data_IF_921033633818
#
_entry.id   IF_921033633818
#
_cell.length_a   1.000
_cell.length_b   1.000
_cell.length_c   1.000
_cell.angle_alpha   90.00
_cell.angle_beta   90.00
_cell.angle_gamma   90.00
#
_symmetry.space_group_name_H-M   'P 1'
#
loop_
_entity.id
_entity.type
_entity.pdbx_description
1 polymer ?
#
# COMPACT_ATOMS: atom_id res chain seq x y z
N UNK A 1 -22.09 21.65 9.43
CA UNK A 1 -23.26 21.67 8.81
C UNK A 1 -23.80 21.42 7.39
N UNK A 2 -23.70 22.29 6.37
CA UNK A 2 -23.92 21.85 4.81
C UNK A 2 -23.40 20.67 4.11
N UNK A 3 -21.80 20.28 5.02
CA UNK A 3 -21.23 19.32 3.94
C UNK A 3 -21.71 18.27 4.94
N UNK A 4 -22.40 17.90 5.85
CA UNK A 4 -22.46 16.83 6.42
C UNK A 4 -24.38 16.00 6.19
N UNK A 5 -24.79 17.45 5.57
CA UNK A 5 -25.96 16.86 5.18
C UNK A 5 -26.47 16.43 3.40
N UNK A 6 -24.51 16.51 3.28
CA UNK A 6 -24.36 15.50 1.41
C UNK A 6 -23.24 14.68 1.69
N UNK A 7 -23.20 14.44 2.67
CA UNK A 7 -21.81 13.45 2.54
C UNK A 7 -22.41 11.89 2.50
N UNK A 8 -21.86 10.98 1.73
CA UNK A 8 -21.90 10.16 1.11
C UNK A 8 -21.39 9.20 2.93
N UNK A 9 -22.72 8.29 3.11
CA UNK A 9 -22.34 7.68 4.44
C UNK A 9 -21.94 6.09 4.47
N UNK A 10 -21.12 5.73 5.57
CA UNK A 10 -20.37 4.43 5.49
C UNK A 10 -21.62 3.13 4.91
N UNK A 11 -22.49 2.73 5.00
CA UNK A 11 -23.55 2.28 4.35
C UNK A 11 -23.65 2.25 2.83
N UNK A 12 -23.58 3.44 2.58
CA UNK A 12 -23.32 3.77 0.88
C UNK A 12 -22.09 3.12 0.15
N UNK A 13 -21.42 3.09 0.47
CA UNK A 13 -20.06 2.63 -0.25
C UNK A 13 -20.34 0.76 -0.44
N UNK A 14 -19.59 0.60 -1.34
CA UNK A 14 -18.30 1.24 -2.72
C UNK A 14 -19.84 2.25 -3.15
N UNK A 15 -19.52 3.49 -3.35
CA UNK A 15 -20.69 4.19 -3.86
C UNK A 15 -20.25 4.44 -5.41
N UNK A 16 -20.80 4.29 -6.35
CA UNK A 16 -20.86 4.50 -7.97
C UNK A 16 -21.39 6.38 -7.95
N UNK A 17 -20.57 7.32 -8.38
CA UNK A 17 -20.65 8.33 -8.19
C UNK A 17 -21.39 8.88 -9.44
N UNK A 18 -21.92 10.08 -9.84
CA UNK A 18 -22.69 10.87 -11.28
C UNK A 18 -21.70 10.42 -12.48
N UNK A 19 -20.22 10.11 -11.37
CA UNK A 19 -19.59 10.13 -13.07
C UNK A 19 -18.80 8.90 -13.57
N UNK A 20 -17.77 8.65 -13.89
CA UNK A 20 -17.59 7.29 -14.20
C UNK A 20 -16.72 6.53 -13.29
N UNK A 21 -16.73 7.10 -11.93
CA UNK A 21 -15.95 6.26 -11.17
C UNK A 21 -16.59 5.99 -9.71
N UNK A 22 -16.40 4.29 -9.23
CA UNK A 22 -17.16 3.99 -8.27
C UNK A 22 -15.64 4.60 -7.08
N UNK A 23 -16.45 4.98 -5.80
CA UNK A 23 -15.75 5.55 -4.67
C UNK A 23 -15.93 3.96 -3.77
N UNK A 24 -14.19 3.65 -3.23
CA UNK A 24 -14.49 2.19 -2.80
C UNK A 24 -15.09 2.26 -1.35
N UNK A 25 -14.75 3.07 -0.40
CA UNK A 25 -14.96 3.04 1.37
C UNK A 25 -14.84 4.79 2.08
N UNK A 26 -15.53 4.78 2.84
CA UNK A 26 -15.27 6.05 3.88
C UNK A 26 -15.91 6.34 4.76
N UNK A 27 -15.50 7.25 5.85
CA UNK A 27 -16.45 7.69 6.62
C UNK A 27 -16.25 9.40 7.08
N UNK A 28 -16.76 10.14 6.04
CA UNK A 28 -16.36 11.44 5.88
C UNK A 28 -17.06 12.53 7.32
N UNK A 29 -18.01 11.60 7.77
CA UNK A 29 -18.23 12.36 8.96
C UNK A 29 -17.10 11.98 10.55
N UNK A 30 -16.63 10.83 10.25
CA UNK A 30 -15.68 10.56 11.41
C UNK A 30 -13.87 11.50 11.12
N UNK A 31 -13.98 11.14 9.95
CA UNK A 31 -13.17 12.57 9.59
C UNK A 31 -13.22 13.99 9.70
N UNK A 32 -14.58 14.66 10.01
CA UNK A 32 -14.79 15.83 9.87
C UNK A 32 -14.98 15.81 11.13
N UNK A 33 -15.82 15.09 12.03
CA UNK A 33 -15.85 15.33 13.54
C UNK A 33 -14.00 14.95 14.36
N UNK A 34 -13.48 14.10 13.89
CA UNK A 34 -11.82 14.46 14.38
C UNK A 34 -11.08 16.19 13.66
N UNK A 35 -11.76 16.27 13.21
CA UNK A 35 -10.68 17.30 12.65
C UNK A 35 -11.13 18.60 13.22
N UNK A 36 -12.58 19.08 13.73
CA UNK A 36 -13.27 20.30 14.33
C UNK A 36 -12.80 19.80 15.98
N UNK A 37 -12.60 18.65 16.32
CA UNK A 37 -11.67 18.49 17.79
C UNK A 37 -11.12 18.55 17.91
N UNK A 38 -9.57 18.42 17.01
CA UNK A 38 -8.27 18.77 16.90
C UNK A 38 -8.03 20.19 17.25
N UNK A 39 -9.26 20.63 16.21
CA UNK A 39 -9.08 22.49 15.80
C UNK A 39 -9.64 23.28 16.92
N UNK A 40 -9.94 22.35 17.62
CA UNK A 40 -10.73 22.93 19.17
C UNK A 40 -12.28 24.39 18.19
N UNK A 41 -13.03 23.68 17.20
CA UNK A 41 -13.57 24.71 16.67
C UNK A 41 -14.92 24.95 17.71
N UNK A 42 -15.29 24.50 18.45
CA UNK A 42 -16.50 25.11 19.49
C UNK A 42 -16.03 26.08 19.97
N UNK A 43 -14.68 26.10 20.46
CA UNK A 43 -14.10 27.69 21.01
C UNK A 43 -13.87 28.66 19.94
N UNK A 44 -14.44 28.40 18.66
CA UNK A 44 -13.68 29.14 17.35
C UNK A 44 -14.16 30.85 17.33
N UNK A 45 -15.83 30.48 17.90
CA UNK A 45 -15.94 32.07 18.48
C UNK A 45 -15.75 33.10 19.03
N UNK A 46 -15.38 32.59 20.29
CA UNK A 46 -14.26 32.82 21.40
C UNK A 46 -13.18 34.05 20.64
N UNK A 47 -12.67 32.87 20.43
CA UNK A 47 -11.12 33.49 19.53
C UNK A 47 -10.98 34.47 18.63
N UNK A 48 -12.42 34.02 17.65
CA UNK A 48 -12.96 35.61 16.93
C UNK A 48 -13.07 36.61 17.79
N UNK A 49 -13.83 37.13 18.67
CA UNK A 49 -14.12 37.94 19.53
C UNK A 49 -12.77 38.61 20.01
N UNK A 50 -11.95 37.65 20.39
CA UNK A 50 -10.92 38.08 20.86
C UNK A 50 -10.10 39.03 19.57
N UNK A 51 -9.97 38.01 18.44
CA UNK A 51 -9.31 38.98 17.39
C UNK A 51 -9.79 40.44 16.61
N UNK A 52 -11.42 40.20 17.07
CA UNK A 52 -12.01 41.57 17.13
C UNK A 52 -11.85 42.70 17.37
N UNK A 53 -11.30 42.33 19.40
CA UNK A 53 -10.93 43.06 19.81
C UNK A 53 -9.46 43.92 20.07
N UNK A 54 -8.90 43.23 19.23
CA UNK A 54 -7.84 43.96 19.02
C UNK A 54 -7.72 44.43 17.62
N UNK A 55 -9.11 44.79 16.74
CA UNK A 55 -8.61 45.02 15.21
C UNK A 55 -8.19 44.21 13.94
N UNK A 56 -8.16 42.84 14.62
CA UNK A 56 -7.62 41.81 13.40
C UNK A 56 -9.17 40.79 12.95
N UNK A 57 -8.84 40.39 12.16
CA UNK A 57 -9.99 39.68 11.60
C UNK A 57 -10.02 38.23 12.00
N UNK A 58 -10.48 37.43 12.01
CA UNK A 58 -10.45 35.89 12.16
C UNK A 58 -11.11 34.56 11.59
N UNK A 59 -10.85 33.91 10.54
CA UNK A 59 -11.76 33.29 10.00
C UNK A 59 -11.10 31.49 10.42
N UNK A 60 -12.76 30.64 9.98
CA UNK A 60 -11.69 29.36 9.99
C UNK A 60 -12.22 28.67 8.17
N UNK A 61 -11.14 28.37 8.05
CA UNK A 61 -11.27 27.92 6.38
C UNK A 61 -11.30 25.84 6.94
N UNK A 62 -12.78 25.33 5.76
CA UNK A 62 -12.76 23.68 5.92
C UNK A 62 -12.59 23.56 4.81
N UNK A 63 -11.54 22.58 3.80
CA UNK A 63 -11.60 21.69 3.12
C UNK A 63 -11.78 19.92 3.16
N UNK A 64 -12.66 19.94 2.66
CA UNK A 64 -12.95 18.04 2.82
C UNK A 64 -12.96 17.83 1.35
N UNK A 65 -12.40 16.52 1.29
CA UNK A 65 -11.44 16.07 -0.05
C UNK A 65 -11.73 14.30 -0.18
N UNK A 66 -12.06 14.15 -1.43
CA UNK A 66 -11.92 12.83 -1.70
C UNK A 66 -10.72 12.93 -2.76
N UNK A 67 -9.98 11.96 -3.06
CA UNK A 67 -9.22 12.25 -4.32
C UNK A 67 -8.85 10.71 -4.45
N UNK A 68 -8.59 10.94 -5.90
CA UNK A 68 -8.85 9.61 -6.99
C UNK A 68 -7.09 9.32 -6.89
N UNK A 69 -6.38 8.49 -5.85
CA UNK A 69 -5.35 7.52 -5.78
C UNK A 69 -5.38 6.48 -6.70
N UNK A 70 -3.72 5.89 -7.19
CA UNK A 70 -3.90 5.03 -7.83
C UNK A 70 -4.19 4.38 -8.98
N UNK A 71 -3.93 5.89 -10.14
CA UNK A 71 -3.97 5.87 -11.29
C UNK A 71 -3.92 4.77 -12.28
N UNK A 72 -4.22 3.77 -12.49
CA UNK A 72 -4.20 2.39 -12.99
C UNK A 72 -5.14 1.87 -13.65
N UNK A 73 -6.25 1.62 -13.53
CA UNK A 73 -7.47 0.65 -14.41
C UNK A 73 -7.04 0.68 -16.18
N UNK A 74 -6.27 -0.28 -16.11
CA UNK A 74 -5.81 0.66 -17.75
C UNK A 74 -7.12 0.57 -18.50
N UNK A 75 -7.99 -0.48 -18.28
CA UNK A 75 -9.41 -0.29 -19.42
C UNK A 75 -10.30 1.14 -18.90
N UNK A 76 -9.94 1.69 -17.99
CA UNK A 76 -10.91 2.95 -17.67
C UNK A 76 -9.95 3.86 -18.05
N UNK A 77 -8.82 4.03 -17.66
CA UNK A 77 -7.72 5.08 -18.32
C UNK A 77 -7.33 5.14 -19.70
N UNK A 78 -7.53 4.21 -20.71
CA UNK A 78 -7.52 3.55 -22.00
C UNK A 78 -8.63 4.94 -22.65
N UNK A 79 -9.68 4.64 -22.42
CA UNK A 79 -11.50 5.37 -22.43
C UNK A 79 -11.35 6.68 -22.56
N UNK A 80 -9.93 6.91 -21.30
CA UNK A 80 -10.19 8.52 -21.19
C UNK A 80 -8.96 9.12 -22.11
N UNK A 81 -8.62 8.33 -22.91
CA UNK A 81 -7.17 8.77 -23.60
C UNK A 81 -5.76 8.51 -23.32
N UNK A 82 -5.96 7.38 -22.43
CA UNK A 82 -4.35 7.13 -22.34
C UNK A 82 -4.14 6.12 -23.07
N UNK A 83 -2.57 6.34 -23.69
CA UNK A 83 -1.83 5.60 -24.57
C UNK A 83 -1.21 4.79 -23.93
N UNK A 84 -1.18 4.43 -22.56
CA UNK A 84 -0.23 3.02 -22.35
C UNK A 84 -1.07 2.44 -21.33
N UNK A 85 -0.91 1.55 -20.67
CA UNK A 85 -1.45 0.45 -19.62
C UNK A 85 -0.73 1.45 -18.24
N UNK A 86 -1.84 1.80 -17.05
CA UNK A 86 -0.98 2.13 -16.14
C UNK A 86 -1.04 0.86 -14.71
N UNK A 87 -0.53 -0.39 -15.10
CA UNK A 87 -0.34 -1.37 -14.57
C UNK A 87 0.72 -0.59 -13.29
N UNK A 88 1.71 -1.66 -12.44
CA UNK A 88 2.71 -1.81 -12.01
C UNK A 88 3.21 -2.78 -11.91
N UNK A 89 4.80 -3.25 -12.05
CA UNK A 89 5.57 -4.79 -11.87
C UNK A 89 6.25 -4.48 -10.42
N UNK A 90 6.28 -5.93 -10.09
CA UNK A 90 7.58 -6.50 -9.23
C UNK A 90 7.86 -7.76 -9.25
N UNK A 91 9.49 -7.66 -8.87
CA UNK A 91 10.09 -9.23 -9.29
C UNK A 91 10.35 -9.23 -7.47
N UNK A 92 10.06 -10.39 -6.76
CA UNK A 92 10.20 -10.96 -5.62
C UNK A 92 11.82 -12.15 -5.78
N UNK A 93 13.65 -11.76 -5.38
CA UNK A 93 14.18 -12.51 -5.51
C UNK A 93 14.95 -12.67 -3.82
N UNK A 94 14.34 -14.23 -3.59
CA UNK A 94 15.36 -14.56 -2.10
C UNK A 94 16.94 -15.02 -2.61
N UNK A 95 17.33 -14.87 -1.96
CA UNK A 95 18.81 -15.55 -1.59
C UNK A 95 18.81 -17.11 -0.78
N UNK A 96 19.63 -17.75 -1.16
CA UNK A 96 20.06 -18.89 -0.42
C UNK A 96 20.16 -18.42 0.83
N UNK A 97 20.47 -17.89 1.64
CA UNK A 97 21.22 -17.16 2.59
C UNK A 97 19.67 -16.19 3.64
N UNK A 98 18.23 -16.42 2.29
CA UNK A 98 17.18 -15.76 3.03
C UNK A 98 17.02 -14.20 3.42
N UNK A 99 18.31 -13.74 2.70
CA UNK A 99 17.65 -12.15 2.01
C UNK A 99 17.05 -12.10 1.20
N UNK A 100 16.38 -11.39 0.70
CA UNK A 100 15.62 -10.75 -0.15
C UNK A 100 15.98 -8.87 -0.82
N UNK A 101 15.29 -9.21 -1.97
CA UNK A 101 15.40 -7.87 -3.30
C UNK A 101 14.27 -7.90 -3.48
N UNK A 102 14.04 -6.89 -3.99
CA UNK A 102 12.56 -6.51 -4.46
C UNK A 102 13.20 -5.51 -5.86
N UNK A 103 12.81 -5.96 -6.85
CA UNK A 103 13.08 -5.17 -7.92
C UNK A 103 11.43 -4.38 -8.57
N UNK A 104 11.25 -3.28 -8.24
CA UNK A 104 10.19 -2.69 -8.95
C UNK A 104 9.80 -1.42 -9.58
N UNK A 105 9.00 -1.24 -10.93
CA UNK A 105 8.90 -0.26 -11.64
C UNK A 105 8.27 0.86 -11.27
N UNK A 106 8.20 1.13 -9.40
CA UNK A 106 7.87 1.89 -9.16
C UNK A 106 9.32 3.08 -8.75
N UNK A 107 9.30 3.95 -9.02
CA UNK A 107 11.08 5.05 -8.65
C UNK A 107 10.43 6.04 -7.83
N UNK A 108 11.77 5.55 -6.58
CA UNK A 108 11.54 6.87 -5.08
C UNK A 108 11.69 8.26 -6.10
N UNK A 109 11.61 9.32 -5.18
CA UNK A 109 12.17 10.70 -5.30
C UNK A 109 11.96 10.82 -3.76
N UNK A 110 11.49 10.34 -3.13
CA UNK A 110 11.92 10.80 -1.48
C UNK A 110 10.41 10.46 -0.85
N UNK A 111 9.74 9.82 -1.47
CA UNK A 111 8.64 8.66 -0.62
C UNK A 111 8.67 7.93 0.44
N UNK A 112 10.41 7.68 0.73
CA UNK A 112 10.19 6.49 1.23
C UNK A 112 9.94 4.75 0.65
N UNK A 113 10.09 4.68 -0.37
CA UNK A 113 9.87 3.35 -1.30
C UNK A 113 10.76 2.08 -0.41
N UNK A 114 12.13 2.34 -0.15
CA UNK A 114 13.11 1.55 -0.02
C UNK A 114 12.43 1.27 1.75
N UNK A 115 11.83 1.98 2.38
CA UNK A 115 11.79 1.49 3.94
C UNK A 115 10.44 1.36 3.86
N UNK A 116 9.37 1.31 3.09
CA UNK A 116 8.17 1.33 3.61
C UNK A 116 7.54 0.35 1.88
N UNK A 117 8.15 -0.21 1.32
CA UNK A 117 8.22 -1.84 0.73
C UNK A 117 8.91 -2.84 1.20
N UNK A 118 10.08 -2.39 1.74
CA UNK A 118 10.41 -3.74 2.58
C UNK A 118 9.58 -4.11 3.96
N UNK A 119 8.62 -2.84 4.52
CA UNK A 119 7.89 -3.16 5.51
C UNK A 119 7.07 -4.72 5.14
N UNK A 120 6.21 -4.10 3.92
CA UNK A 120 5.29 -4.59 3.43
C UNK A 120 5.69 -5.91 3.32
N UNK A 121 6.93 -6.73 2.95
CA UNK A 121 7.91 -7.92 2.22
C UNK A 121 7.69 -8.54 3.60
N UNK A 122 8.55 -7.56 4.62
CA UNK A 122 8.74 -8.17 6.11
C UNK A 122 7.17 -8.92 6.92
N UNK A 123 6.76 -7.67 6.91
CA UNK A 123 5.03 -8.31 7.23
C UNK A 123 4.72 -9.61 7.19
N UNK A 124 4.90 -9.52 5.41
CA UNK A 124 4.23 -10.59 4.84
C UNK A 124 4.70 -12.06 5.36
N UNK A 125 6.58 -11.79 5.47
CA UNK A 125 6.50 -13.38 5.71
C UNK A 125 7.45 -13.58 7.17
N UNK A 126 7.11 -12.45 7.63
CA UNK A 126 7.91 -12.18 9.74
C UNK A 126 9.24 -12.27 9.34
N UNK A 127 10.04 -11.31 8.79
CA UNK A 127 11.76 -11.61 8.97
C UNK A 127 11.81 -10.22 9.14
N UNK A 128 13.26 -9.55 9.39
CA UNK A 128 13.69 -8.39 9.67
C UNK A 128 13.34 -7.33 8.21
N UNK A 129 12.68 -6.34 8.43
CA UNK A 129 12.79 -5.88 7.08
C UNK A 129 14.61 -5.06 6.51
N UNK A 130 15.60 -5.30 7.57
CA UNK A 130 17.00 -5.10 6.97
C UNK A 130 17.50 -6.17 6.40
N UNK A 131 16.91 -7.06 6.18
CA UNK A 131 17.12 -8.24 5.15
C UNK A 131 16.51 -8.10 4.10
N UNK A 132 15.69 -6.94 3.26
CA UNK A 132 15.46 -6.65 2.73
C UNK A 132 16.01 -5.21 1.54
N UNK A 133 16.31 -5.44 0.41
CA UNK A 133 16.62 -4.65 -0.75
C UNK A 133 15.90 -4.00 -1.03
N UNK A 134 15.58 -2.79 -1.77
CA UNK A 134 14.31 -2.75 -2.57
C UNK A 134 15.22 -1.99 -3.99
N UNK A 135 15.32 -2.64 -4.95
CA UNK A 135 15.78 -1.99 -6.15
C UNK A 135 14.53 -1.13 -7.09
N UNK A 136 14.91 0.07 -7.25
CA UNK A 136 14.15 0.74 -8.07
C UNK A 136 15.10 1.96 -9.18
N UNK A 137 14.46 2.08 -10.45
CA UNK A 137 14.94 3.05 -11.60
C UNK A 137 16.38 2.41 -12.53
N UNK A 138 16.50 1.37 -12.25
CA UNK A 138 17.59 0.83 -13.10
C UNK A 138 16.52 -0.47 -14.41
N UNK A 139 16.29 0.41 -15.38
CA UNK A 139 15.57 -0.39 -16.34
C UNK A 139 16.09 -1.62 -17.17
N UNK A 140 17.04 -2.04 -16.76
CA UNK A 140 18.71 -3.17 -17.00
C UNK A 140 17.76 -4.21 -15.89
N UNK A 141 17.13 -4.33 -15.03
CA UNK A 141 17.26 -5.46 -14.27
C UNK A 141 15.64 -5.15 -13.45
N UNK A 142 15.36 -3.97 -13.95
CA UNK A 142 13.55 -3.90 -13.23
C UNK A 142 12.49 -4.28 -14.35
N UNK A 143 11.81 -5.37 -13.94
CA UNK A 143 10.38 -4.98 -14.94
C UNK A 143 9.78 -4.13 -15.08
N UNK A 144 9.37 -3.97 -16.67
CA UNK A 144 8.56 -2.53 -16.72
C UNK A 144 7.40 -1.79 -15.77
N UNK A 145 7.58 -1.18 -15.73
CA UNK A 145 6.65 -0.11 -14.59
C UNK A 145 5.84 0.85 -15.09
N UNK A 146 5.14 1.75 -14.76
CA UNK A 146 4.28 2.73 -14.93
C UNK A 146 5.16 4.18 -13.83
N UNK A 147 5.89 3.31 -13.12
CA UNK A 147 6.44 5.02 -11.90
C UNK A 147 5.99 5.32 -11.29
N UNK A 148 6.35 6.37 -10.35
CA UNK A 148 5.66 7.05 -9.33
C UNK A 148 5.19 8.67 -9.95
N UNK A 149 3.87 8.53 -10.04
CA UNK A 149 2.95 10.07 -9.85
C UNK A 149 1.43 9.41 -9.70
N UNK A 150 0.66 10.46 -9.27
CA UNK A 150 -0.82 9.71 -9.29
C UNK A 150 -0.99 9.33 -7.90
N UNK A 151 0.13 9.82 -6.99
CA UNK A 151 -0.21 8.59 -5.63
C UNK A 151 -0.33 7.43 -5.52
N UNK A 152 0.36 6.63 -6.82
CA UNK A 152 0.13 5.39 -6.67
C UNK A 152 0.79 4.17 -6.46
N UNK A 153 2.43 4.30 -6.09
CA UNK A 153 3.36 3.45 -5.71
C UNK A 153 2.90 2.54 -5.31
N UNK A 154 2.57 3.15 -4.06
CA UNK A 154 1.82 1.79 -2.86
C UNK A 154 0.19 1.01 -3.25
N UNK A 155 -0.36 1.66 -4.08
CA UNK A 155 -1.58 1.25 -4.23
C UNK A 155 -1.51 0.67 -5.30
N UNK A 156 -0.73 0.51 -6.40
CA UNK A 156 -0.38 -0.11 -7.74
C UNK A 156 0.96 -0.59 -7.62
N UNK A 157 1.87 -0.15 -7.31
CA UNK A 157 3.02 -0.88 -6.99
C UNK A 157 3.55 -2.20 -5.74
N UNK A 158 3.36 -1.34 -4.88
CA UNK A 158 3.26 -2.38 -3.62
C UNK A 158 2.08 -3.33 -3.68
N UNK A 159 1.02 -3.43 -4.74
CA UNK A 159 0.15 -4.43 -4.90
C UNK A 159 0.74 -5.26 -5.89
N UNK A 160 1.70 -4.98 -6.58
CA UNK A 160 2.21 -6.06 -7.40
C UNK A 160 3.38 -6.32 -6.21
N UNK A 161 4.46 -6.44 -5.92
CA UNK A 161 4.92 -6.37 -4.55
C UNK A 161 4.10 -7.74 -3.78
N UNK A 162 3.15 -7.34 -3.20
CA UNK A 162 2.12 -8.55 -2.77
C UNK A 162 1.90 -9.39 -3.60
N UNK A 163 1.54 -9.30 -4.67
CA UNK A 163 1.24 -10.35 -5.37
C UNK A 163 2.32 -11.46 -5.81
N UNK A 164 3.56 -10.60 -5.93
CA UNK A 164 5.16 -11.17 -6.28
C UNK A 164 5.45 -11.64 -5.00
N UNK A 165 5.37 -11.72 -3.82
CA UNK A 165 5.45 -12.05 -2.48
C UNK A 165 4.69 -13.03 -2.23
N UNK A 166 3.24 -13.25 -2.49
CA UNK A 166 2.56 -14.30 -2.19
C UNK A 166 2.82 -15.73 -2.81
N UNK A 167 3.33 -15.34 -4.71
CA UNK A 167 4.13 -16.06 -5.07
C UNK A 167 5.02 -17.08 -4.91
N UNK A 168 6.15 -16.37 -4.15
CA UNK A 168 7.15 -16.60 -3.29
C UNK A 168 7.03 -17.59 -2.41
N UNK A 169 5.83 -17.48 -1.52
CA UNK A 169 5.23 -17.65 0.01
C UNK A 169 4.74 -19.21 -0.17
N UNK A 170 4.06 -19.22 -1.31
CA UNK A 170 3.43 -20.43 -2.21
C UNK A 170 4.17 -21.40 -2.62
N UNK A 171 5.27 -21.09 -3.49
CA UNK A 171 6.39 -21.46 -3.56
C UNK A 171 7.23 -22.33 -2.06
N UNK A 172 7.82 -21.49 -1.26
CA UNK A 172 8.41 -21.94 -0.64
C UNK A 172 7.41 -22.82 0.32
N UNK A 173 6.20 -22.56 0.71
CA UNK A 173 5.62 -23.46 1.46
C UNK A 173 5.43 -25.00 0.86
N UNK A 174 5.71 -25.16 -0.73
CA UNK A 174 5.52 -26.34 -1.30
C UNK A 174 6.83 -27.07 -0.74
N UNK A 175 8.10 -26.29 -0.86
CA UNK A 175 9.33 -26.24 -0.06
C UNK A 175 9.30 -27.18 1.33
N UNK A 176 8.40 -26.49 2.06
CA UNK A 176 8.69 -26.48 3.39
C UNK A 176 7.42 -27.81 3.82
N UNK A 177 6.53 -28.06 2.95
CA UNK A 177 5.72 -29.26 3.23
C UNK A 177 6.55 -30.72 3.10
N UNK A 178 7.37 -30.40 1.61
CA UNK A 178 8.23 -31.71 1.40
C UNK A 178 9.23 -31.74 2.70
N UNK A 179 10.04 -30.55 3.48
CA UNK A 179 11.14 -30.86 4.64
C UNK A 179 10.57 -31.54 5.74
N UNK A 180 9.20 -31.26 5.67
CA UNK A 180 8.54 -31.40 7.01
C UNK A 180 7.73 -32.69 6.77
N UNK A 181 7.66 -33.48 5.42
CA UNK A 181 6.69 -34.31 5.40
C UNK A 181 5.11 -34.40 5.57
N UNK A 182 4.44 -33.48 5.13
CA UNK A 182 3.32 -33.10 5.30
C UNK A 182 2.86 -32.26 4.03
N UNK A 183 1.23 -31.64 4.21
CA UNK A 183 0.43 -31.57 2.89
C UNK A 183 0.62 -30.03 3.00
N UNK A 184 1.22 -29.42 1.87
CA UNK A 184 1.10 -28.15 1.16
C UNK A 184 0.18 -27.29 1.69
N UNK A 185 -0.94 -27.75 2.26
CA UNK A 185 -2.45 -26.83 2.28
C UNK A 185 -2.31 -27.21 4.62
N UNK A 186 -1.31 -27.62 5.05
CA UNK A 186 -1.17 -28.06 6.20
C UNK A 186 -0.18 -27.00 6.74
N UNK A 187 0.69 -25.84 5.50
CA UNK A 187 1.92 -25.38 5.99
C UNK A 187 1.19 -23.71 6.36
N UNK A 188 1.47 -23.52 7.53
CA UNK A 188 1.78 -21.86 7.69
C UNK A 188 2.96 -21.22 7.91
N UNK A 189 2.96 -20.14 7.27
CA UNK A 189 3.98 -19.25 7.44
C UNK A 189 3.77 -18.27 8.62
N UNK A 190 4.57 -18.00 9.24
CA UNK A 190 4.19 -16.74 10.40
C UNK A 190 5.77 -16.72 11.07
N UNK A 191 6.00 -15.32 11.48
CA UNK A 191 7.36 -14.92 12.26
C UNK A 191 8.34 -15.46 11.71
N UNK A 192 8.72 -15.71 10.67
CA UNK A 192 9.44 -16.34 9.72
C UNK A 192 9.64 -17.76 10.01
N UNK A 193 8.53 -18.46 10.49
CA UNK A 193 8.77 -20.22 10.43
C UNK A 193 7.79 -20.71 9.66
N UNK A 194 7.83 -21.47 9.16
CA UNK A 194 7.01 -22.72 8.60
C UNK A 194 6.05 -23.57 9.67
N UNK A 195 5.27 -23.49 9.74
CA UNK A 195 4.85 -24.79 10.48
C UNK A 195 3.54 -25.78 10.29
N UNK A 196 3.40 -26.95 10.37
CA UNK A 196 2.31 -27.64 10.21
C UNK A 196 1.54 -27.62 11.35
N UNK A 197 0.45 -27.32 10.95
CA UNK A 197 -0.87 -27.10 11.66
C UNK A 197 -1.25 -28.35 12.87
N UNK A 198 -1.10 -28.16 14.23
CA UNK A 198 -2.25 -29.17 14.71
C UNK A 198 -0.45 -29.69 15.22
N UNK A 199 0.20 -29.17 14.85
CA UNK A 199 2.19 -29.94 15.33
C UNK A 199 2.82 -29.10 15.55
N UNK A 200 3.94 -30.02 16.10
CA UNK A 200 5.46 -28.92 16.74
C UNK A 200 6.13 -29.00 15.71
N UNK A 201 6.01 -29.86 14.64
CA UNK A 201 7.00 -29.80 13.31
C UNK A 201 7.06 -28.17 12.57
N UNK A 202 8.51 -27.59 12.45
CA UNK A 202 8.27 -26.85 11.88
C UNK A 202 9.62 -26.51 11.27
N UNK A 203 9.95 -25.67 10.06
CA UNK A 203 11.23 -25.01 9.63
C UNK A 203 11.53 -23.65 9.72
N UNK A 204 12.47 -23.59 9.88
CA UNK A 204 12.81 -21.42 9.53
C UNK A 204 13.06 -21.24 8.32
N UNK A 205 12.97 -19.76 8.07
CA UNK A 205 12.52 -19.05 6.83
C UNK A 205 13.97 -19.88 6.21
N UNK A 206 15.00 -19.47 6.48
CA UNK A 206 16.31 -19.94 6.17
C UNK A 206 16.54 -21.49 5.49
N UNK A 207 16.12 -22.00 6.21
CA UNK A 207 16.00 -23.45 5.53
C UNK A 207 14.96 -23.91 4.63
N UNK A 208 14.10 -23.16 4.64
CA UNK A 208 13.78 -23.20 3.51
C UNK A 208 14.18 -22.64 2.17
N UNK A 209 14.70 -21.43 2.44
CA UNK A 209 15.13 -20.65 1.75
C UNK A 209 16.28 -21.38 0.64
N UNK A 210 17.21 -21.51 2.06
CA UNK A 210 18.62 -22.45 1.21
C UNK A 210 17.71 -23.81 0.63
N UNK A 211 17.21 -24.59 0.69
CA UNK A 211 16.42 -26.15 0.15
C UNK A 211 16.31 -25.52 -1.14
N UNK A 212 15.48 -24.01 -1.44
CA UNK A 212 15.10 -24.36 -2.98
C UNK A 212 15.91 -23.72 -3.73
N UNK A 213 17.62 -23.93 -3.15
CA UNK A 213 18.66 -23.73 -4.07
C UNK A 213 19.33 -25.61 -3.82
N UNK A 214 19.05 -25.95 -3.27
CA UNK A 214 19.30 -27.57 -3.60
C UNK A 214 18.20 -28.64 -4.36
N UNK A 215 18.76 -28.69 -5.05
CA UNK A 215 17.57 -29.64 -6.16
C UNK A 215 17.64 -30.77 -6.27
N UNK A 216 18.47 -31.36 -5.36
CA UNK A 216 18.16 -33.29 -5.41
C UNK A 216 17.35 -33.33 -3.77
N UNK A 217 16.73 -32.32 -3.07
CA UNK A 217 16.48 -32.25 -1.82
C UNK A 217 15.22 -31.71 -2.27
N UNK A 218 14.19 -32.01 -3.05
CA UNK A 218 13.01 -31.75 -2.92
C UNK A 218 12.18 -31.84 -4.53
N UNK A 219 10.61 -32.14 -5.05
CA UNK A 219 10.76 -33.19 -5.90
C UNK A 219 10.26 -31.58 -7.10
N UNK A 220 11.98 -32.11 -8.17
CA UNK A 220 12.12 -31.28 -9.23
C UNK A 220 11.16 -31.51 -10.23
N UNK A 221 10.58 -32.44 -10.89
CA UNK A 221 9.43 -32.57 -11.81
C UNK A 221 8.16 -31.39 -11.22
N UNK A 222 8.11 -30.95 -10.05
CA UNK A 222 7.24 -30.41 -9.89
C UNK A 222 7.20 -28.93 -9.20
N UNK A 223 8.57 -28.80 -8.83
CA UNK A 223 8.80 -27.36 -8.54
C UNK A 223 10.62 -26.73 -8.81
N UNK A 224 10.77 -26.43 -9.99
CA UNK A 224 11.46 -25.28 -10.42
C UNK A 224 12.62 -24.44 -9.17
N UNK A 225 14.32 -25.15 -9.27
CA UNK A 225 15.10 -24.67 -8.32
C UNK A 225 15.00 -23.06 -7.95
N UNK A 226 15.54 -22.15 -7.36
CA UNK A 226 15.61 -21.03 -6.78
C UNK A 226 14.36 -20.50 -6.40
N UNK A 227 13.98 -19.36 -5.53
CA UNK A 227 12.87 -18.76 -5.25
C UNK A 227 12.82 -17.34 -5.47
N UNK A 228 12.40 -17.09 -6.97
CA UNK A 228 12.26 -15.82 -7.84
C UNK A 228 10.64 -15.98 -8.39
N UNK A 229 9.98 -14.75 -8.13
CA UNK A 229 8.58 -14.81 -8.66
C UNK A 229 8.63 -13.18 -9.02
N UNK A 230 7.75 -13.07 -10.05
CA UNK A 230 7.50 -11.61 -11.01
C UNK A 230 5.77 -11.74 -10.55
N UNK A 231 5.38 -10.43 -10.49
CA UNK A 231 3.85 -10.38 -10.55
C UNK A 231 3.93 -8.61 -11.81
N UNK A 232 2.37 -8.57 -12.43
CA UNK A 232 2.20 -7.07 -13.00
C UNK A 232 0.76 -7.16 -12.21
N UNK A 233 0.85 -5.73 -11.73
CA UNK A 233 -0.71 -5.77 -11.62
C UNK A 233 -1.42 -4.47 -12.46
N UNK A 234 -2.83 -4.96 -12.28
CA UNK A 234 -3.55 -3.75 -13.24
C UNK A 234 -4.61 -3.44 -12.40
N UNK A 235 -4.78 -2.70 -11.58
CA UNK A 235 -6.52 -2.87 -10.51
C UNK A 235 -7.15 -2.33 -10.98
N UNK A 236 -8.53 -2.91 -10.72
CA UNK A 236 -9.89 -2.84 -11.19
C UNK A 236 -10.32 -1.49 -11.13
N UNK A 237 -10.28 -0.77 -10.16
CA UNK A 237 -10.39 0.92 -9.76
C UNK A 237 -9.59 0.94 -9.20
N UNK A 238 -9.46 2.50 -8.74
CA UNK A 238 -8.77 3.80 -7.88
C UNK A 238 -8.63 3.44 -6.72
N UNK A 239 -7.97 3.84 -5.66
CA UNK A 239 -8.59 4.35 -4.10
C UNK A 239 -8.87 5.45 -3.86
N UNK A 240 -9.59 5.88 -3.15
CA UNK A 240 -10.53 6.77 -2.94
C UNK A 240 -9.79 7.66 -1.13
N UNK A 241 -8.65 8.25 -1.21
CA UNK A 241 -8.33 8.27 0.30
C UNK A 241 -9.21 9.73 0.30
N UNK A 242 -9.95 10.31 1.27
CA UNK A 242 -10.63 11.15 1.63
C UNK A 242 -9.45 11.61 3.41
N UNK A 243 -10.14 13.24 3.14
CA UNK A 243 -10.18 13.47 4.66
C UNK A 243 -10.28 15.07 5.04
N UNK A 244 -10.30 15.78 6.23
CA UNK A 244 -10.53 16.66 6.35
C UNK A 244 -9.48 18.05 6.98
N UNK A 245 -9.08 19.27 6.19
CA UNK A 245 -8.27 19.91 7.12
C UNK A 245 -9.34 21.19 7.22
N UNK A 246 -8.81 21.55 8.63
CA UNK A 246 -8.95 22.58 8.97
C UNK A 246 -7.81 24.04 9.26
N UNK A 247 -8.02 25.22 8.88
CA UNK A 247 -7.39 26.66 9.12
C UNK A 247 -7.57 27.46 9.41
N UNK A 248 -6.96 27.53 10.98
CA UNK A 248 -7.86 29.39 11.63
C UNK A 248 -6.48 30.15 11.22
N UNK A 249 -6.99 30.95 10.65
CA UNK A 249 -5.92 32.64 9.99
C UNK A 249 -6.40 34.02 11.02
N UNK A 250 -5.79 34.96 11.78
CA UNK A 250 -5.62 35.63 12.24
C UNK A 250 -4.92 36.56 11.45
N UNK A 251 -5.83 37.86 10.38
CA UNK A 251 -5.99 38.40 9.47
C UNK A 251 -5.50 40.20 10.12
N UNK A 252 -4.71 40.88 9.76
CA UNK A 252 -4.58 42.40 9.95
C UNK A 252 -5.37 42.96 8.59
N UNK A 253 -6.29 43.54 8.73
CA UNK A 253 -7.13 44.23 7.55
C UNK A 253 -6.05 45.53 6.99
N UNK A 254 -5.35 46.14 7.23
CA UNK A 254 -4.75 46.94 7.32
C UNK A 254 -3.20 46.88 6.71
N UNK A 255 -2.40 45.60 7.21
CA UNK A 255 -1.52 45.14 6.59
C UNK A 255 -1.43 43.99 5.46
N UNK A 256 -2.48 43.00 5.40
CA UNK A 256 -2.94 41.91 4.89
C UNK A 256 -2.02 40.86 5.34
N UNK A 257 -1.46 41.22 6.81
CA UNK A 257 -0.69 40.21 7.06
C UNK A 257 -1.38 39.01 7.84
#
# INVERSE_FOLDING_TARGET
ELRRKNFITPDMFPYQTPVAVVYDTGNYHATMDKMLELADYTNFEKRRAESAARGKLRGFGIAHYIEACGIAPSNLVGQLGARAGLYESATIRVNATGSISVYTGSHSHGQGHETTFAQVVADMIGVDAKSIEIHHGDTSNTPMGMGTYGSRSLAVGGSAIVKATNKVIDKAKKIAAHLLEAAPEDIELKDGKFSVAGTDKSVDWSGVTLAAYVPHNYPLEDLEPGLEETAFYDPSNFTYPSGAYGCEIELDPETGK
#
